data_IF_274237186867
#
_entry.id   IF_274237186867
#
_cell.length_a   1.000
_cell.length_b   1.000
_cell.length_c   1.000
_cell.angle_alpha   90.00
_cell.angle_beta   90.00
_cell.angle_gamma   90.00
#
_symmetry.space_group_name_H-M   'P 1'
#
loop_
_entity.id
_entity.type
_entity.pdbx_description
1 polymer ?
#
# COMPACT_ATOMS: atom_id res chain seq x y z
N UNK A 1 -27.00 24.53 -49.40
CA UNK A 1 -26.81 25.93 -49.80
C UNK A 1 -27.46 26.88 -48.87
N UNK A 2 -27.05 27.91 -48.84
CA UNK A 2 -27.57 28.97 -47.79
C UNK A 2 -28.99 29.40 -48.78
N UNK A 3 -29.97 29.43 -48.58
CA UNK A 3 -31.18 30.50 -49.46
C UNK A 3 -31.69 31.55 -49.67
N UNK A 4 -30.30 32.71 -48.40
CA UNK A 4 -30.40 33.91 -48.73
C UNK A 4 -29.34 34.28 -49.69
N UNK A 5 -28.19 33.45 -49.50
CA UNK A 5 -26.83 34.12 -50.28
C UNK A 5 -26.22 33.41 -51.10
N UNK A 6 -27.09 32.00 -51.05
CA UNK A 6 -26.71 31.29 -52.45
C UNK A 6 -25.32 30.66 -51.98
N UNK A 7 -24.84 30.75 -51.31
CA UNK A 7 -23.40 29.85 -50.74
C UNK A 7 -23.11 28.57 -50.56
N UNK A 8 -22.69 27.42 -51.16
CA UNK A 8 -22.74 26.02 -50.78
C UNK A 8 -21.76 25.99 -49.87
N UNK A 9 -20.60 26.67 -49.03
CA UNK A 9 -20.06 26.77 -48.04
C UNK A 9 -20.62 27.21 -46.48
N UNK A 10 -21.35 25.64 -46.05
CA UNK A 10 -21.95 26.10 -44.65
C UNK A 10 -21.13 25.00 -43.25
N UNK A 11 -20.64 26.09 -42.15
CA UNK A 11 -20.03 25.16 -41.47
C UNK A 11 -21.60 25.38 -40.11
N UNK A 12 -21.01 23.88 -39.12
CA UNK A 12 -22.20 24.61 -38.25
C UNK A 12 -21.01 24.57 -37.45
N UNK A 13 -21.97 25.95 -35.78
CA UNK A 13 -20.57 26.46 -35.53
C UNK A 13 -21.91 26.16 -33.86
N UNK A 14 -20.53 26.29 -32.33
CA UNK A 14 -21.41 26.04 -31.55
C UNK A 14 -22.29 27.63 -30.88
N UNK A 15 -23.59 26.97 -30.62
CA UNK A 15 -24.52 27.78 -29.93
C UNK A 15 -23.67 28.32 -28.52
N UNK A 16 -23.65 29.87 -28.49
CA UNK A 16 -23.32 30.37 -27.44
C UNK A 16 -23.92 30.26 -25.80
N UNK A 17 -25.02 29.39 -25.73
CA UNK A 17 -25.87 29.12 -24.51
C UNK A 17 -24.83 28.40 -23.78
N UNK A 18 -25.00 28.67 -22.65
CA UNK A 18 -23.80 27.77 -21.40
C UNK A 18 -25.46 27.59 -20.42
N UNK A 19 -25.49 26.31 -20.34
CA UNK A 19 -26.60 25.29 -19.44
C UNK A 19 -25.68 25.49 -18.20
N UNK A 20 -25.21 25.75 -17.12
CA UNK A 20 -24.94 25.52 -15.85
C UNK A 20 -26.01 24.11 -15.30
N UNK A 21 -26.13 23.27 -15.84
CA UNK A 21 -26.60 22.60 -14.77
C UNK A 21 -25.75 22.37 -13.31
N UNK A 22 -26.35 22.59 -12.34
CA UNK A 22 -25.91 22.19 -10.71
C UNK A 22 -26.23 20.75 -10.62
N UNK A 23 -25.50 20.13 -11.40
CA UNK A 23 -25.60 18.31 -11.58
C UNK A 23 -24.65 19.10 -9.72
N UNK A 24 -24.94 18.44 -8.83
CA UNK A 24 -24.28 18.93 -7.33
C UNK A 24 -23.18 18.06 -7.87
N UNK A 25 -22.24 18.62 -6.69
CA UNK A 25 -20.84 18.28 -5.50
C UNK A 25 -21.01 16.66 -5.47
N UNK A 26 -20.95 15.85 -6.32
CA UNK A 26 -20.81 14.37 -6.10
C UNK A 26 -19.17 14.24 -6.62
N UNK A 27 -18.22 15.12 -5.89
CA UNK A 27 -17.19 14.35 -5.11
C UNK A 27 -17.74 13.05 -5.08
N UNK A 28 -16.62 12.23 -5.89
CA UNK A 28 -17.25 10.96 -4.97
C UNK A 28 -16.01 10.79 -4.05
N UNK A 29 -16.44 10.72 -3.17
CA UNK A 29 -15.74 10.25 -1.71
C UNK A 29 -14.96 9.08 -1.93
N UNK A 30 -14.14 9.14 -3.08
CA UNK A 30 -12.95 8.06 -3.10
C UNK A 30 -12.88 8.12 -1.70
N UNK A 31 -13.52 6.94 -0.88
CA UNK A 31 -12.77 6.78 0.67
C UNK A 31 -11.66 6.52 0.40
N UNK A 32 -10.32 7.13 0.39
CA UNK A 32 -8.81 7.05 0.58
C UNK A 32 -9.02 6.79 1.86
N UNK A 33 -8.86 4.89 2.34
CA UNK A 33 -8.26 4.16 3.42
C UNK A 33 -7.55 5.28 4.06
N UNK A 34 -7.87 5.60 5.42
CA UNK A 34 -6.94 6.56 6.35
C UNK A 34 -5.65 5.50 6.91
N UNK A 35 -4.60 5.75 5.69
CA UNK A 35 -3.31 4.87 5.89
C UNK A 35 -3.00 4.88 7.10
N UNK A 36 -3.23 5.93 8.05
CA UNK A 36 -2.73 5.28 9.48
C UNK A 36 -3.21 4.73 10.02
N UNK A 37 -4.44 4.80 10.10
CA UNK A 37 -5.44 3.16 10.26
C UNK A 37 -5.00 1.78 10.07
N UNK A 38 -5.04 1.68 8.42
CA UNK A 38 -4.37 0.91 7.86
C UNK A 38 -3.03 0.29 8.60
N UNK A 39 -2.62 1.13 8.12
CA UNK A 39 -0.86 0.70 8.86
C UNK A 39 -0.84 0.51 10.53
N UNK A 40 -1.30 1.22 11.02
CA UNK A 40 -1.96 0.62 12.41
C UNK A 40 -2.51 -1.03 13.05
N UNK A 41 -3.56 -1.20 11.58
CA UNK A 41 -4.17 -2.41 11.94
C UNK A 41 -3.02 -3.65 11.16
N UNK A 42 -2.30 -3.20 10.46
CA UNK A 42 -1.55 -4.09 10.11
C UNK A 42 -0.18 -4.25 11.16
N UNK A 43 0.07 -3.18 12.13
CA UNK A 43 0.89 -3.74 12.88
C UNK A 43 0.74 -4.68 14.00
N UNK A 44 -0.76 -4.37 14.39
CA UNK A 44 -1.59 -4.75 15.69
C UNK A 44 -1.90 -6.43 14.74
N UNK A 45 -1.80 -6.75 13.68
CA UNK A 45 -1.88 -8.10 13.51
C UNK A 45 -1.27 -8.45 13.39
N UNK A 46 0.56 -7.83 13.15
CA UNK A 46 1.53 -9.09 13.37
C UNK A 46 1.89 -9.17 14.50
N UNK A 47 1.60 -8.50 15.52
CA UNK A 47 2.12 -8.22 17.21
C UNK A 47 1.12 -9.17 17.07
N UNK A 48 -0.21 -10.02 17.04
CA UNK A 48 -0.79 -11.01 17.66
C UNK A 48 -0.97 -12.12 16.63
N UNK A 49 -0.53 -12.07 15.93
CA UNK A 49 -0.32 -13.18 15.00
C UNK A 49 0.82 -13.67 14.91
N UNK A 50 2.10 -13.19 15.09
CA UNK A 50 3.24 -13.71 14.76
C UNK A 50 4.22 -13.84 16.06
N UNK A 51 4.89 -15.15 16.40
CA UNK A 51 6.11 -15.02 17.43
C UNK A 51 6.88 -14.38 17.31
N UNK A 52 7.02 -13.30 18.55
CA UNK A 52 8.34 -12.47 18.28
C UNK A 52 9.79 -13.47 18.70
N UNK A 53 11.00 -13.41 17.89
CA UNK A 53 11.85 -14.37 18.56
C UNK A 53 13.06 -13.57 18.64
N UNK A 54 12.86 -12.25 18.37
CA UNK A 54 13.98 -10.88 18.65
C UNK A 54 15.15 -11.09 17.37
N UNK A 55 16.25 -11.11 18.18
CA UNK A 55 17.57 -10.74 17.51
C UNK A 55 17.53 -12.87 16.87
N UNK A 56 16.90 -13.60 17.02
CA UNK A 56 16.65 -15.11 16.67
C UNK A 56 16.27 -15.40 15.30
N UNK A 57 15.91 -14.14 15.15
CA UNK A 57 14.80 -14.45 13.40
C UNK A 57 15.79 -14.63 12.80
N UNK A 58 16.93 -15.11 12.00
CA UNK A 58 17.32 -15.55 10.94
C UNK A 58 17.84 -17.12 11.15
N UNK A 59 18.05 -17.40 12.18
CA UNK A 59 18.25 -18.58 12.67
C UNK A 59 17.38 -19.73 12.90
N UNK A 60 15.72 -19.00 13.49
CA UNK A 60 14.35 -19.24 13.45
C UNK A 60 14.11 -19.72 12.12
N UNK A 61 14.22 -18.76 11.52
CA UNK A 61 13.57 -18.97 10.15
C UNK A 61 13.98 -19.68 9.12
N UNK A 62 15.95 -20.19 9.08
CA UNK A 62 16.46 -21.24 9.03
C UNK A 62 16.25 -22.43 9.16
N UNK A 63 15.73 -22.58 10.60
CA UNK A 63 15.67 -23.92 11.25
C UNK A 63 13.87 -23.94 10.54
N UNK A 64 13.42 -23.40 10.33
CA UNK A 64 11.60 -23.58 9.40
C UNK A 64 12.33 -24.06 8.23
N UNK A 65 13.00 -23.41 7.84
CA UNK A 65 13.13 -23.69 6.06
C UNK A 65 14.07 -24.79 5.97
N UNK A 66 14.72 -25.29 7.00
CA UNK A 66 15.10 -27.12 6.88
C UNK A 66 14.20 -28.01 7.55
N UNK A 67 13.54 -27.66 7.90
CA UNK A 67 11.85 -28.10 8.66
C UNK A 67 12.72 -28.93 10.13
N UNK A 68 13.47 -28.33 10.96
CA UNK A 68 13.99 -28.72 12.14
C UNK A 68 13.03 -28.07 13.40
N UNK A 69 12.46 -26.70 12.68
CA UNK A 69 11.16 -26.20 13.30
C UNK A 69 9.76 -26.29 13.11
N UNK A 70 8.93 -26.36 13.69
CA UNK A 70 7.52 -26.30 13.11
C UNK A 70 7.24 -24.85 12.28
N UNK A 71 6.54 -24.89 11.35
CA UNK A 71 5.90 -23.76 10.41
C UNK A 71 5.44 -23.18 11.14
N UNK A 72 5.59 -21.72 11.55
CA UNK A 72 4.71 -21.37 11.92
C UNK A 72 5.48 -19.57 11.83
N UNK A 73 4.27 -18.52 12.27
CA UNK A 73 4.34 -17.16 11.38
C UNK A 73 5.57 -16.43 12.60
N UNK A 74 7.05 -16.26 12.61
CA UNK A 74 7.45 -15.34 13.31
C UNK A 74 8.12 -13.80 13.03
N UNK A 75 8.41 -13.03 13.75
CA UNK A 75 8.98 -11.78 13.55
C UNK A 75 10.27 -11.66 14.54
N UNK A 76 11.12 -10.86 13.76
CA UNK A 76 11.98 -10.56 14.89
C UNK A 76 13.11 -9.38 14.14
N UNK A 77 14.10 -9.25 14.41
CA UNK A 77 15.72 -8.66 13.65
C UNK A 77 16.58 -9.16 13.37
N UNK A 78 16.92 -8.74 12.24
CA UNK A 78 17.97 -9.54 11.80
C UNK A 78 18.63 -8.37 11.34
N UNK A 79 20.16 -8.32 11.48
CA UNK A 79 21.29 -8.01 11.05
C UNK A 79 21.61 -8.04 9.14
N UNK A 80 22.28 -6.81 8.75
CA UNK A 80 22.29 -6.99 7.17
C UNK A 80 22.84 -8.12 6.66
N UNK A 81 23.89 -8.52 7.41
CA UNK A 81 24.68 -9.83 6.73
C UNK A 81 23.40 -11.59 6.96
N UNK A 82 23.02 -11.21 8.38
CA UNK A 82 22.08 -12.18 8.01
C UNK A 82 20.97 -12.24 7.52
N UNK A 83 20.51 -10.65 6.83
CA UNK A 83 19.85 -11.08 5.50
C UNK A 83 19.96 -11.55 4.13
N UNK A 84 21.31 -10.73 4.18
CA UNK A 84 21.93 -11.69 2.79
C UNK A 84 22.08 -12.81 2.59
N UNK A 85 22.11 -13.80 3.90
CA UNK A 85 22.04 -15.14 4.57
C UNK A 85 20.87 -15.36 3.98
N UNK A 86 19.64 -15.04 4.21
CA UNK A 86 18.25 -15.17 3.85
C UNK A 86 18.10 -15.46 2.77
N UNK A 87 18.09 -14.65 2.01
CA UNK A 87 18.02 -14.39 0.47
C UNK A 87 18.96 -15.19 -0.33
N UNK A 88 20.50 -15.72 0.15
CA UNK A 88 21.16 -16.69 -0.76
C UNK A 88 20.01 -18.47 -0.40
N UNK A 89 19.90 -18.21 1.09
CA UNK A 89 19.40 -19.87 1.19
C UNK A 89 17.88 -19.79 0.42
N UNK A 90 17.50 -18.19 -0.11
CA UNK A 90 15.70 -18.33 -0.78
C UNK A 90 14.95 -18.15 0.08
N UNK A 91 14.89 -17.71 1.33
CA UNK A 91 13.58 -17.57 2.61
C UNK A 91 13.26 -16.03 2.27
N UNK A 92 11.99 -15.94 1.93
CA UNK A 92 11.58 -14.34 1.70
C UNK A 92 11.19 -13.84 2.85
N UNK A 93 11.46 -12.80 3.00
CA UNK A 93 11.26 -12.01 4.82
C UNK A 93 10.63 -10.38 3.72
N UNK A 94 9.57 -9.80 5.11
CA UNK A 94 9.32 -8.11 4.79
C UNK A 94 10.05 -7.25 5.54
N UNK A 95 10.33 -6.30 5.43
CA UNK A 95 10.86 -5.17 6.28
C UNK A 95 9.63 -4.48 6.61
N UNK A 96 9.32 -4.40 7.71
CA UNK A 96 8.08 -3.49 8.78
C UNK A 96 8.74 -2.42 9.32
N UNK A 97 8.54 -0.72 8.90
CA UNK A 97 8.89 -0.37 9.14
C UNK A 97 8.76 -0.11 10.85
N UNK A 98 10.07 0.54 12.08
CA UNK A 98 9.56 0.50 13.15
C UNK A 98 8.83 2.07 13.59
N UNK A 99 7.72 2.18 13.69
CA UNK A 99 7.35 3.61 14.36
C UNK A 99 7.91 3.39 15.47
N UNK A 100 8.95 4.42 15.67
CA UNK A 100 9.34 5.05 17.18
C UNK A 100 8.10 5.96 17.75
N UNK A 101 7.66 4.54 19.13
CA UNK A 101 6.71 5.03 19.79
C UNK A 101 7.89 5.58 21.03
N UNK A 102 7.52 6.88 21.22
CA UNK A 102 8.62 7.73 22.05
C UNK A 102 8.23 7.53 23.48
N UNK A 103 8.53 6.17 24.08
CA UNK A 103 8.78 5.96 25.00
C UNK A 103 9.60 5.05 25.74
N UNK A 104 10.93 5.36 24.71
CA UNK A 104 12.33 5.05 25.07
C UNK A 104 13.32 6.35 25.78
N UNK A 105 12.36 7.31 26.67
CA UNK A 105 13.08 8.69 27.10
C UNK A 105 12.65 8.07 28.92
N UNK A 106 13.38 7.60 29.29
CA UNK A 106 13.37 7.14 31.02
C UNK A 106 14.83 6.58 31.35
#
# INVERSE_FOLDING_TARGET
>A
TCPFCKSTNISRVLSPVAIQSSQGEGKSRELEPDSKKLATGIMEYIQNNFDDVGTDFAKEALKIHYGVAEKRNIRGSATVVEEEILKEEGIKFIKVPTIKTQDDDN
#
